data_IF_415164761922
#
_entry.id   IF_415164761922
#
_cell.length_a   1.000
_cell.length_b   1.000
_cell.length_c   1.000
_cell.angle_alpha   90.00
_cell.angle_beta   90.00
_cell.angle_gamma   90.00
#
_symmetry.space_group_name_H-M   'P 1'
#
loop_
_entity.id
_entity.type
_entity.pdbx_description
1 polymer ?
2 non-polymer ?
3 non-polymer ?
4 water ?
#
# COMPACT_ATOMS: atom_id res chain seq x y z
N UNK A 16 26.07 20.25 0.09
CA UNK A 16 24.80 20.85 0.56
C UNK A 16 24.90 21.31 2.03
N UNK A 17 24.32 22.47 2.31
CA UNK A 17 24.35 23.07 3.64
C UNK A 17 23.51 22.24 4.64
N UNK A 18 22.39 21.71 4.16
CA UNK A 18 21.47 20.94 4.97
C UNK A 18 22.08 19.64 5.48
N UNK A 19 23.02 19.09 4.72
CA UNK A 19 23.55 17.75 4.94
C UNK A 19 24.98 17.72 5.46
N UNK A 20 25.53 18.88 5.83
CA UNK A 20 26.88 18.90 6.37
C UNK A 20 26.88 19.28 7.86
N UNK A 21 27.74 18.61 8.61
CA UNK A 21 27.75 18.73 10.05
C UNK A 21 28.62 19.90 10.49
N UNK A 22 28.00 20.90 11.10
CA UNK A 22 28.73 22.00 11.72
C UNK A 22 29.24 21.60 13.10
N UNK A 23 28.44 20.83 13.84
CA UNK A 23 28.82 20.34 15.17
C UNK A 23 28.06 19.07 15.54
N UNK A 24 28.76 18.17 16.22
CA UNK A 24 28.15 16.97 16.77
C UNK A 24 28.64 16.79 18.21
N UNK A 25 27.73 16.48 19.12
CA UNK A 25 28.12 16.19 20.50
C UNK A 25 27.16 15.23 21.20
N UNK A 26 27.72 14.49 22.17
CA UNK A 26 26.95 13.67 23.07
C UNK A 26 26.32 14.56 24.15
N UNK A 27 25.07 14.29 24.51
CA UNK A 27 24.32 15.03 25.52
C UNK A 27 23.58 14.07 26.43
N UNK A 28 23.10 14.61 27.56
CA UNK A 28 22.19 13.89 28.47
C UNK A 28 22.78 12.55 28.93
N UNK A 29 23.93 12.63 29.61
CA UNK A 29 24.66 11.44 30.02
C UNK A 29 25.12 10.60 28.83
N UNK A 30 25.37 11.27 27.71
CA UNK A 30 25.80 10.63 26.46
C UNK A 30 24.73 9.70 25.86
N UNK A 31 23.48 9.89 26.27
CA UNK A 31 22.38 9.06 25.81
C UNK A 31 21.76 9.61 24.53
N UNK A 32 22.19 10.80 24.15
CA UNK A 32 21.71 11.47 22.96
C UNK A 32 22.91 12.01 22.20
N UNK A 33 22.78 12.07 20.87
CA UNK A 33 23.74 12.80 20.05
C UNK A 33 23.00 13.93 19.38
N UNK A 34 23.51 15.15 19.52
CA UNK A 34 22.91 16.29 18.85
C UNK A 34 23.77 16.70 17.68
N UNK A 35 23.12 16.98 16.55
CA UNK A 35 23.80 17.47 15.36
C UNK A 35 23.33 18.86 15.06
N UNK A 36 24.28 19.77 14.90
CA UNK A 36 23.99 21.07 14.31
C UNK A 36 24.42 21.02 12.84
N UNK A 37 23.45 21.20 11.95
CA UNK A 37 23.74 21.23 10.52
C UNK A 37 24.15 22.64 10.11
N UNK A 38 24.91 22.75 9.01
CA UNK A 38 25.32 24.08 8.51
C UNK A 38 24.12 24.91 8.10
N UNK A 39 23.08 24.21 7.67
CA UNK A 39 21.71 24.70 7.53
C UNK A 39 21.24 25.56 8.70
N UNK A 40 21.77 25.29 9.90
CA UNK A 40 21.25 25.85 11.16
C UNK A 40 20.12 25.01 11.78
N UNK A 41 19.68 23.98 11.06
CA UNK A 41 18.76 22.97 11.60
C UNK A 41 19.49 22.11 12.62
N UNK A 42 18.75 21.46 13.51
CA UNK A 42 19.33 20.59 14.55
C UNK A 42 18.63 19.24 14.60
N UNK A 43 19.38 18.20 14.94
CA UNK A 43 18.83 16.85 15.02
C UNK A 43 19.31 16.12 16.26
N UNK A 44 18.48 15.22 16.78
CA UNK A 44 18.77 14.50 18.01
C UNK A 44 18.66 13.00 17.76
N UNK A 45 19.70 12.24 18.13
CA UNK A 45 19.72 10.77 17.93
C UNK A 45 20.00 10.02 19.23
N UNK A 46 19.11 9.07 19.58
CA UNK A 46 19.33 8.27 20.79
C UNK A 46 20.52 7.36 20.65
N UNK A 47 21.32 7.26 21.70
CA UNK A 47 22.51 6.42 21.69
C UNK A 47 22.17 4.94 21.44
N UNK A 48 21.06 4.47 22.01
CA UNK A 48 20.72 3.05 21.86
C UNK A 48 20.39 2.70 20.40
N UNK A 49 19.77 3.65 19.71
CA UNK A 49 19.41 3.50 18.31
C UNK A 49 20.65 3.52 17.40
N UNK A 50 21.60 4.41 17.71
CA UNK A 50 22.89 4.42 17.00
C UNK A 50 23.67 3.12 17.19
N UNK A 51 23.74 2.63 18.43
CA UNK A 51 24.38 1.35 18.68
C UNK A 51 23.67 0.19 17.95
N UNK A 52 22.34 0.16 18.02
CA UNK A 52 21.53 -0.88 17.37
C UNK A 52 21.76 -0.90 15.85
N UNK A 53 22.09 0.26 15.31
CA UNK A 53 22.21 0.44 13.87
C UNK A 53 23.64 0.72 13.40
N UNK A 54 24.61 0.23 14.17
CA UNK A 54 26.02 0.28 13.77
C UNK A 54 26.17 -0.39 12.41
N UNK A 55 26.82 0.31 11.45
CA UNK A 55 26.99 -0.26 10.11
C UNK A 55 28.25 -1.12 9.95
N UNK A 56 29.03 -1.32 11.01
CA UNK A 56 30.19 -2.19 10.91
C UNK A 56 29.78 -3.64 10.56
N UNK A 57 30.73 -4.44 10.10
CA UNK A 57 30.39 -5.80 9.64
C UNK A 57 30.13 -6.83 10.73
N UNK A 58 30.46 -6.51 11.97
CA UNK A 58 29.98 -7.33 13.09
C UNK A 58 28.48 -7.17 13.27
N UNK A 59 27.98 -5.95 13.01
CA UNK A 59 26.62 -5.59 13.36
C UNK A 59 25.64 -5.62 12.18
N UNK A 60 26.17 -5.58 10.96
CA UNK A 60 25.35 -5.32 9.79
C UNK A 60 25.81 -6.14 8.56
N UNK A 61 24.85 -6.71 7.84
CA UNK A 61 25.12 -7.47 6.61
C UNK A 61 24.69 -6.66 5.39
N UNK A 62 25.67 -6.01 4.74
CA UNK A 62 25.43 -5.16 3.57
C UNK A 62 24.60 -5.80 2.46
N UNK A 63 24.99 -7.00 2.06
CA UNK A 63 24.37 -7.66 0.92
C UNK A 63 22.90 -7.99 1.15
N UNK A 64 22.55 -8.31 2.40
CA UNK A 64 21.16 -8.62 2.74
C UNK A 64 20.41 -7.40 3.27
N UNK A 65 21.13 -6.30 3.45
CA UNK A 65 20.61 -5.12 4.15
C UNK A 65 19.90 -5.53 5.46
N UNK A 66 20.60 -6.31 6.28
CA UNK A 66 20.04 -6.93 7.46
C UNK A 66 20.93 -6.73 8.68
N UNK A 67 20.30 -6.60 9.85
CA UNK A 67 21.03 -6.43 11.11
C UNK A 67 21.48 -7.79 11.65
N UNK A 68 22.76 -7.93 11.93
CA UNK A 68 23.28 -9.14 12.57
C UNK A 68 23.19 -9.04 14.09
N UNK A 69 23.27 -7.82 14.60
CA UNK A 69 23.25 -7.56 16.04
C UNK A 69 22.01 -8.15 16.70
N UNK A 70 22.21 -8.89 17.78
CA UNK A 70 21.14 -9.50 18.56
C UNK A 70 20.62 -8.53 19.62
N UNK A 71 19.32 -8.61 19.91
CA UNK A 71 18.73 -7.80 20.98
C UNK A 71 19.45 -8.06 22.31
N UNK A 72 19.79 -9.32 22.57
CA UNK A 72 20.50 -9.68 23.79
C UNK A 72 21.91 -9.10 23.90
N UNK A 73 22.47 -8.60 22.79
CA UNK A 73 23.78 -7.96 22.83
C UNK A 73 23.68 -6.46 22.99
N UNK A 74 22.46 -5.92 22.98
CA UNK A 74 22.28 -4.48 22.97
C UNK A 74 21.97 -3.94 24.38
N UNK A 75 22.86 -3.10 24.88
CA UNK A 75 22.69 -2.43 26.18
C UNK A 75 21.70 -1.28 26.01
N UNK A 76 20.48 -1.45 26.52
CA UNK A 76 19.45 -0.40 26.28
C UNK A 76 19.75 0.90 27.04
N UNK A 77 20.64 0.83 28.03
CA UNK A 77 21.09 2.02 28.79
C UNK A 77 22.44 2.56 28.34
N UNK A 78 22.87 2.19 27.12
CA UNK A 78 24.17 2.60 26.59
C UNK A 78 24.28 4.12 26.41
N UNK A 79 25.49 4.62 26.61
CA UNK A 79 25.82 6.00 26.29
C UNK A 79 27.07 6.04 25.43
N UNK A 80 27.23 7.13 24.70
CA UNK A 80 28.41 7.35 23.87
C UNK A 80 29.65 7.58 24.76
N UNK A 81 30.70 6.80 24.57
CA UNK A 81 31.94 7.04 25.31
C UNK A 81 32.78 8.15 24.69
N UNK A 82 32.95 8.12 23.37
CA UNK A 82 33.75 9.12 22.67
C UNK A 82 33.17 9.45 21.31
N UNK A 83 33.25 10.71 20.94
CA UNK A 83 32.67 11.16 19.69
C UNK A 83 33.61 12.12 18.96
N UNK A 84 33.89 11.81 17.70
CA UNK A 84 34.63 12.69 16.80
C UNK A 84 33.74 12.96 15.59
N UNK A 85 33.91 14.11 14.95
CA UNK A 85 33.16 14.41 13.73
C UNK A 85 33.95 15.25 12.75
N UNK A 86 33.58 15.15 11.47
CA UNK A 86 33.95 16.16 10.46
C UNK A 86 32.67 16.56 9.73
N UNK A 87 32.81 17.17 8.54
CA UNK A 87 31.65 17.68 7.82
C UNK A 87 30.67 16.61 7.34
N UNK A 88 31.17 15.38 7.23
CA UNK A 88 30.42 14.33 6.53
C UNK A 88 30.22 13.05 7.34
N UNK A 89 30.98 12.87 8.42
CA UNK A 89 30.90 11.67 9.23
C UNK A 89 30.92 11.94 10.73
N UNK A 90 30.38 11.00 11.48
CA UNK A 90 30.53 10.96 12.93
C UNK A 90 31.19 9.63 13.29
N UNK A 91 32.16 9.68 14.20
CA UNK A 91 32.92 8.51 14.61
C UNK A 91 32.73 8.30 16.10
N UNK A 92 32.06 7.20 16.46
CA UNK A 92 31.68 6.97 17.86
C UNK A 92 32.37 5.76 18.46
N UNK A 93 32.84 5.92 19.68
CA UNK A 93 33.37 4.82 20.47
C UNK A 93 32.38 4.54 21.58
N UNK A 94 32.11 3.26 21.80
CA UNK A 94 31.17 2.82 22.81
C UNK A 94 31.92 2.42 24.09
N UNK A 95 31.20 2.30 25.23
CA UNK A 95 31.88 1.96 26.50
C UNK A 95 32.65 0.64 26.47
N UNK A 96 32.25 -0.32 25.65
CA UNK A 96 33.00 -1.59 25.56
C UNK A 96 34.04 -1.56 24.46
N UNK A 97 34.33 -0.36 23.95
CA UNK A 97 35.33 -0.12 22.90
C UNK A 97 34.84 -0.45 21.48
N UNK A 98 33.59 -0.87 21.31
CA UNK A 98 33.03 -1.01 19.97
C UNK A 98 33.08 0.33 19.28
N UNK A 99 33.21 0.31 17.96
CA UNK A 99 33.40 1.55 17.20
C UNK A 99 32.44 1.62 16.01
N UNK A 100 31.83 2.79 15.83
CA UNK A 100 30.81 2.96 14.79
C UNK A 100 31.03 4.25 14.04
N UNK A 101 30.96 4.18 12.71
CA UNK A 101 30.96 5.38 11.86
C UNK A 101 29.62 5.56 11.20
N UNK A 102 29.12 6.80 11.21
CA UNK A 102 27.84 7.13 10.57
C UNK A 102 28.01 8.24 9.55
N UNK A 103 27.39 8.08 8.38
CA UNK A 103 27.43 9.09 7.33
C UNK A 103 26.42 10.18 7.62
N UNK A 104 26.77 11.42 7.28
CA UNK A 104 25.90 12.57 7.48
C UNK A 104 24.56 12.45 6.75
N UNK A 105 24.60 12.00 5.51
CA UNK A 105 23.40 11.88 4.67
C UNK A 105 22.44 10.83 5.22
N UNK A 106 23.01 9.72 5.69
CA UNK A 106 22.28 8.61 6.30
C UNK A 106 21.55 9.09 7.58
N UNK A 107 22.27 9.82 8.43
CA UNK A 107 21.70 10.42 9.65
C UNK A 107 20.60 11.44 9.36
N UNK A 108 20.87 12.32 8.40
CA UNK A 108 19.95 13.40 8.03
C UNK A 108 18.61 12.84 7.57
N UNK A 109 18.65 11.79 6.76
CA UNK A 109 17.44 11.18 6.23
C UNK A 109 16.60 10.55 7.37
N UNK A 110 17.30 10.00 8.35
CA UNK A 110 16.67 9.28 9.46
C UNK A 110 16.39 10.15 10.69
N UNK A 111 16.52 11.47 10.53
CA UNK A 111 16.21 12.45 11.57
C UNK A 111 14.83 12.22 12.19
N UNK A 112 14.75 12.29 13.51
CA UNK A 112 13.53 11.94 14.25
C UNK A 112 12.47 13.05 14.36
N UNK A 113 12.72 14.20 13.73
CA UNK A 113 11.71 15.26 13.71
C UNK A 113 10.48 14.77 12.96
N UNK A 114 9.32 15.29 13.32
CA UNK A 114 8.06 14.88 12.69
C UNK A 114 8.10 15.15 11.18
N UNK A 115 8.73 16.26 10.79
CA UNK A 115 8.86 16.64 9.38
C UNK A 115 9.72 15.67 8.57
N UNK A 116 10.90 15.34 9.09
CA UNK A 116 11.81 14.41 8.41
C UNK A 116 11.21 13.01 8.36
N UNK A 117 10.62 12.56 9.46
CA UNK A 117 10.02 11.22 9.51
C UNK A 117 8.87 11.08 8.53
N UNK A 118 8.00 12.09 8.49
CA UNK A 118 6.85 12.10 7.58
C UNK A 118 7.28 12.14 6.11
N UNK A 119 8.36 12.86 5.84
CA UNK A 119 8.92 12.96 4.50
C UNK A 119 9.39 11.58 4.03
N UNK A 120 10.15 10.91 4.89
CA UNK A 120 10.65 9.57 4.60
C UNK A 120 9.54 8.53 4.45
N UNK A 121 8.46 8.67 5.22
CA UNK A 121 7.33 7.76 5.13
C UNK A 121 6.61 7.93 3.78
N UNK A 122 6.53 9.16 3.29
CA UNK A 122 5.89 9.46 2.01
C UNK A 122 6.67 8.79 0.90
N UNK A 123 8.00 8.86 1.02
CA UNK A 123 8.93 8.28 0.08
C UNK A 123 8.88 6.75 0.05
N UNK A 124 8.61 6.14 1.21
CA UNK A 124 8.48 4.67 1.28
C UNK A 124 7.12 4.15 0.84
N UNK A 125 6.04 4.85 1.22
CA UNK A 125 4.71 4.28 1.11
C UNK A 125 3.75 4.97 0.11
N UNK A 126 4.20 6.08 -0.48
CA UNK A 126 3.47 6.74 -1.58
C UNK A 126 2.00 7.02 -1.23
N UNK A 127 1.76 7.82 -0.18
CA UNK A 127 0.38 8.01 0.26
C UNK A 127 -0.46 8.97 -0.63
N UNK A 128 0.16 9.65 -1.59
CA UNK A 128 -0.60 10.62 -2.40
C UNK A 128 -1.80 9.97 -3.07
N UNK A 129 -2.95 10.64 -2.96
CA UNK A 129 -4.21 10.07 -3.39
C UNK A 129 -5.04 11.11 -4.12
N UNK A 130 -5.49 10.79 -5.32
CA UNK A 130 -6.39 11.67 -6.04
C UNK A 130 -7.78 11.05 -6.16
N UNK A 131 -8.74 11.64 -5.46
CA UNK A 131 -10.14 11.19 -5.50
C UNK A 131 -10.81 11.53 -6.82
N UNK A 132 -11.77 10.72 -7.22
CA UNK A 132 -12.51 10.94 -8.47
C UNK A 132 -13.95 10.43 -8.44
N UNK A 133 -14.72 10.87 -9.45
CA UNK A 133 -16.11 10.47 -9.66
C UNK A 133 -16.38 10.27 -11.14
N UNK A 134 -17.56 10.72 -11.60
CA UNK A 134 -17.96 10.54 -13.00
C UNK A 134 -17.08 11.31 -13.98
N UNK A 135 -16.43 12.35 -13.47
CA UNK A 135 -15.56 13.20 -14.28
C UNK A 135 -14.16 12.61 -14.51
N UNK A 136 -13.97 11.34 -14.15
CA UNK A 136 -12.65 10.69 -14.25
C UNK A 136 -12.15 10.63 -15.69
N UNK A 137 -10.92 11.09 -15.90
CA UNK A 137 -10.22 10.80 -17.15
C UNK A 137 -9.37 9.57 -16.89
N UNK A 138 -9.78 8.44 -17.47
CA UNK A 138 -9.13 7.16 -17.25
C UNK A 138 -7.64 7.18 -17.67
N UNK A 139 -6.71 7.19 -16.69
CA UNK A 139 -5.29 7.24 -17.05
C UNK A 139 -4.92 6.12 -18.02
N UNK A 140 -4.16 6.47 -19.05
CA UNK A 140 -3.85 5.53 -20.13
C UNK A 140 -2.39 5.68 -20.57
N UNK A 141 -1.74 4.54 -20.75
CA UNK A 141 -0.35 4.48 -21.21
C UNK A 141 -0.24 3.32 -22.16
N UNK A 142 0.78 3.33 -23.00
CA UNK A 142 1.00 2.23 -23.94
C UNK A 142 1.65 1.02 -23.25
N UNK A 143 1.13 -0.17 -23.58
CA UNK A 143 1.57 -1.45 -23.01
C UNK A 143 3.06 -1.72 -23.20
N UNK A 144 3.53 -1.67 -24.46
CA UNK A 144 4.93 -1.91 -24.76
C UNK A 144 5.86 -0.88 -24.12
N UNK A 145 5.44 0.38 -24.09
CA UNK A 145 6.19 1.41 -23.38
C UNK A 145 6.47 1.00 -21.92
N UNK A 146 5.42 0.56 -21.25
CA UNK A 146 5.50 0.11 -19.86
C UNK A 146 6.40 -1.13 -19.72
N UNK A 147 6.29 -2.05 -20.67
CA UNK A 147 7.17 -3.23 -20.72
C UNK A 147 8.65 -2.92 -20.88
N UNK A 148 8.94 -1.84 -21.62
CA UNK A 148 10.30 -1.58 -22.08
C UNK A 148 11.06 -0.56 -21.27
N UNK A 149 10.37 0.45 -20.76
CA UNK A 149 11.05 1.62 -20.19
C UNK A 149 10.63 1.92 -18.75
N UNK A 150 11.62 2.05 -17.87
CA UNK A 150 11.44 2.32 -16.44
C UNK A 150 10.54 3.53 -16.15
N UNK A 151 10.77 4.63 -16.87
CA UNK A 151 9.99 5.86 -16.74
C UNK A 151 8.49 5.60 -16.94
N UNK A 152 8.16 4.79 -17.94
CA UNK A 152 6.77 4.46 -18.23
C UNK A 152 6.17 3.46 -17.23
N UNK A 153 6.94 2.42 -16.89
CA UNK A 153 6.49 1.48 -15.88
C UNK A 153 6.26 2.21 -14.55
N UNK A 154 7.14 3.15 -14.23
CA UNK A 154 7.02 3.93 -13.00
C UNK A 154 5.75 4.80 -13.00
N UNK A 155 5.50 5.49 -14.10
CA UNK A 155 4.29 6.30 -14.28
C UNK A 155 3.06 5.42 -14.09
N UNK A 156 3.09 4.24 -14.70
CA UNK A 156 2.03 3.26 -14.60
C UNK A 156 1.69 2.89 -13.14
N UNK A 157 2.70 2.47 -12.38
CA UNK A 157 2.46 2.02 -11.00
C UNK A 157 2.13 3.17 -10.05
N UNK A 158 2.78 4.33 -10.23
CA UNK A 158 2.49 5.46 -9.36
C UNK A 158 1.07 5.99 -9.58
N UNK A 159 0.58 5.91 -10.82
CA UNK A 159 -0.80 6.29 -11.16
C UNK A 159 -1.79 5.28 -10.58
N UNK A 160 -1.48 3.99 -10.68
CA UNK A 160 -2.27 2.97 -10.02
C UNK A 160 -2.45 3.27 -8.53
N UNK A 161 -1.35 3.60 -7.86
CA UNK A 161 -1.40 3.86 -6.43
C UNK A 161 -2.16 5.16 -6.10
N UNK A 162 -1.99 6.18 -6.94
CA UNK A 162 -2.58 7.49 -6.67
C UNK A 162 -4.06 7.53 -7.02
N UNK A 163 -4.41 6.92 -8.14
CA UNK A 163 -5.73 7.01 -8.73
C UNK A 163 -6.58 5.74 -8.48
N UNK A 164 -5.93 4.59 -8.39
CA UNK A 164 -6.63 3.33 -8.14
C UNK A 164 -6.92 2.53 -9.38
N UNK A 165 -6.65 3.11 -10.55
CA UNK A 165 -6.90 2.46 -11.83
C UNK A 165 -6.02 3.07 -12.93
N UNK A 166 -5.52 2.20 -13.82
CA UNK A 166 -4.78 2.62 -15.02
C UNK A 166 -5.08 1.62 -16.12
N UNK A 167 -5.24 2.14 -17.33
CA UNK A 167 -5.44 1.34 -18.53
C UNK A 167 -4.15 1.29 -19.34
N UNK A 168 -3.80 0.10 -19.81
CA UNK A 168 -2.75 -0.05 -20.80
C UNK A 168 -3.39 -0.43 -22.12
N UNK A 169 -3.03 0.29 -23.17
CA UNK A 169 -3.54 0.02 -24.52
C UNK A 169 -2.45 -0.57 -25.39
N UNK A 170 -2.84 -1.30 -26.43
CA UNK A 170 -1.90 -1.78 -27.42
C UNK A 170 -1.21 -3.08 -27.08
N UNK A 171 -1.80 -3.87 -26.18
CA UNK A 171 -1.38 -5.25 -26.01
C UNK A 171 -2.05 -6.03 -27.14
N UNK A 172 -1.64 -7.27 -27.36
CA UNK A 172 -2.27 -8.07 -28.40
C UNK A 172 -3.67 -8.45 -27.92
N UNK A 173 -4.47 -9.04 -28.80
CA UNK A 173 -5.76 -9.59 -28.38
C UNK A 173 -5.65 -11.09 -28.11
N UNK A 174 -4.43 -11.56 -27.84
CA UNK A 174 -4.15 -12.97 -27.59
C UNK A 174 -3.95 -13.22 -26.08
N UNK A 175 -4.26 -14.44 -25.62
CA UNK A 175 -3.96 -14.83 -24.23
C UNK A 175 -2.45 -14.80 -23.96
N UNK A 176 -2.08 -14.63 -22.69
CA UNK A 176 -0.66 -14.59 -22.31
C UNK A 176 -0.10 -13.23 -21.96
N UNK A 177 -0.86 -12.16 -22.22
CA UNK A 177 -0.33 -10.80 -21.99
C UNK A 177 -0.18 -10.44 -20.49
N UNK A 178 -1.08 -10.95 -19.65
CA UNK A 178 -1.04 -10.71 -18.21
C UNK A 178 0.19 -11.40 -17.61
N UNK A 179 0.38 -12.64 -18.01
CA UNK A 179 1.57 -13.40 -17.65
C UNK A 179 2.86 -12.74 -18.18
N UNK A 180 2.82 -12.23 -19.42
CA UNK A 180 3.96 -11.50 -20.01
C UNK A 180 4.28 -10.25 -19.20
N UNK A 181 3.24 -9.50 -18.84
CA UNK A 181 3.42 -8.29 -18.03
C UNK A 181 3.96 -8.63 -16.64
N UNK A 182 3.42 -9.68 -16.03
CA UNK A 182 3.86 -10.14 -14.71
C UNK A 182 5.33 -10.51 -14.70
N UNK A 183 5.74 -11.32 -15.67
CA UNK A 183 7.12 -11.73 -15.78
C UNK A 183 8.07 -10.54 -15.95
N UNK A 184 7.73 -9.61 -16.84
CA UNK A 184 8.55 -8.41 -17.07
C UNK A 184 8.68 -7.54 -15.82
N UNK A 185 7.61 -7.48 -15.03
CA UNK A 185 7.61 -6.68 -13.80
C UNK A 185 8.16 -7.46 -12.60
N UNK A 186 8.35 -8.77 -12.79
CA UNK A 186 8.81 -9.63 -11.70
C UNK A 186 7.73 -9.85 -10.65
N UNK A 187 6.47 -9.63 -11.02
CA UNK A 187 5.33 -9.87 -10.14
C UNK A 187 5.17 -11.34 -9.82
N UNK A 188 4.68 -11.61 -8.61
CA UNK A 188 4.15 -12.92 -8.28
C UNK A 188 2.65 -12.76 -8.16
N UNK A 189 1.92 -13.74 -8.67
CA UNK A 189 0.46 -13.66 -8.69
C UNK A 189 -0.14 -14.56 -7.63
N UNK A 190 -1.33 -14.19 -7.15
CA UNK A 190 -1.96 -14.87 -6.04
C UNK A 190 -2.79 -16.03 -6.53
N UNK A 191 -2.97 -17.03 -5.67
CA UNK A 191 -3.96 -18.05 -5.92
C UNK A 191 -4.73 -18.30 -4.63
N UNK A 192 -6.02 -18.60 -4.75
CA UNK A 192 -6.90 -18.80 -3.60
C UNK A 192 -8.15 -19.47 -4.13
N UNK A 193 -9.02 -19.94 -3.24
CA UNK A 193 -10.22 -20.65 -3.69
C UNK A 193 -11.12 -19.74 -4.52
N UNK A 194 -11.45 -20.22 -5.72
CA UNK A 194 -12.20 -19.43 -6.70
C UNK A 194 -11.27 -18.86 -7.74
N UNK A 195 -9.97 -18.93 -7.49
CA UNK A 195 -8.96 -18.43 -8.41
C UNK A 195 -7.68 -19.24 -8.24
N UNK A 196 -7.79 -20.54 -8.53
CA UNK A 196 -6.73 -21.51 -8.26
C UNK A 196 -5.51 -21.38 -9.18
N UNK A 197 -5.72 -20.89 -10.40
CA UNK A 197 -4.61 -20.62 -11.31
C UNK A 197 -4.18 -19.16 -11.23
N UNK A 198 -2.90 -18.91 -11.45
CA UNK A 198 -2.36 -17.56 -11.40
C UNK A 198 -3.09 -16.64 -12.37
N UNK A 199 -3.24 -17.09 -13.60
CA UNK A 199 -4.00 -16.37 -14.61
C UNK A 199 -5.22 -17.22 -14.95
N UNK A 200 -6.39 -16.61 -14.84
CA UNK A 200 -7.61 -17.33 -15.06
C UNK A 200 -8.52 -16.54 -15.97
N UNK A 201 -9.37 -17.25 -16.72
CA UNK A 201 -10.44 -16.60 -17.47
C UNK A 201 -11.58 -16.15 -16.54
N UNK A 202 -12.10 -14.96 -16.81
CA UNK A 202 -13.00 -14.25 -15.89
C UNK A 202 -14.46 -14.60 -16.15
N UNK A 215 -26.85 -4.81 -11.88
CA UNK A 215 -25.81 -3.96 -11.31
C UNK A 215 -25.71 -4.09 -9.79
N UNK A 216 -24.52 -4.44 -9.29
CA UNK A 216 -24.25 -4.51 -7.85
C UNK A 216 -22.76 -4.24 -7.56
N UNK A 217 -22.45 -3.02 -7.13
CA UNK A 217 -21.07 -2.65 -6.77
C UNK A 217 -20.50 -3.53 -5.66
N UNK A 218 -19.28 -4.02 -5.90
CA UNK A 218 -18.60 -4.87 -4.92
C UNK A 218 -17.10 -4.79 -5.07
N UNK A 219 -16.40 -5.14 -3.99
CA UNK A 219 -14.99 -5.47 -4.04
C UNK A 219 -14.91 -7.00 -4.22
N UNK A 220 -13.74 -7.50 -4.59
CA UNK A 220 -13.55 -8.92 -4.89
C UNK A 220 -13.02 -9.67 -3.68
N UNK A 221 -13.67 -10.79 -3.36
CA UNK A 221 -13.22 -11.75 -2.34
C UNK A 221 -13.05 -11.24 -0.91
N UNK A 222 -14.06 -10.53 -0.40
CA UNK A 222 -13.96 -10.03 0.97
C UNK A 222 -13.99 -11.15 2.04
N UNK A 223 -14.34 -12.38 1.65
CA UNK A 223 -14.33 -13.50 2.60
C UNK A 223 -12.92 -13.86 3.07
N UNK A 224 -11.92 -13.45 2.29
CA UNK A 224 -10.52 -13.61 2.66
C UNK A 224 -10.15 -12.62 3.75
N UNK A 225 -9.33 -13.06 4.71
CA UNK A 225 -8.86 -12.16 5.73
C UNK A 225 -8.01 -11.05 5.11
N UNK A 226 -7.31 -11.36 4.01
CA UNK A 226 -6.47 -10.39 3.32
C UNK A 226 -6.87 -10.39 1.85
N UNK A 227 -7.96 -9.65 1.49
CA UNK A 227 -8.45 -9.72 0.11
C UNK A 227 -7.38 -9.33 -0.91
N UNK A 228 -7.44 -9.89 -2.13
CA UNK A 228 -6.42 -9.57 -3.13
C UNK A 228 -6.33 -8.06 -3.37
N UNK A 229 -5.10 -7.55 -3.47
CA UNK A 229 -4.86 -6.10 -3.53
C UNK A 229 -5.08 -5.46 -4.90
N UNK A 230 -4.51 -6.06 -5.93
CA UNK A 230 -4.49 -5.47 -7.27
C UNK A 230 -4.97 -6.49 -8.28
N UNK A 231 -5.87 -6.10 -9.17
CA UNK A 231 -6.27 -6.98 -10.26
C UNK A 231 -5.76 -6.47 -11.59
N UNK A 232 -5.30 -7.40 -12.40
CA UNK A 232 -4.89 -7.11 -13.78
C UNK A 232 -5.80 -7.89 -14.73
N UNK A 233 -6.56 -7.15 -15.55
CA UNK A 233 -7.51 -7.76 -16.49
C UNK A 233 -7.15 -7.41 -17.91
N UNK A 234 -7.08 -8.42 -18.76
CA UNK A 234 -6.75 -8.24 -20.16
C UNK A 234 -7.91 -8.72 -21.03
N UNK A 235 -8.37 -7.81 -21.88
CA UNK A 235 -9.44 -8.10 -22.83
C UNK A 235 -8.91 -8.82 -24.06
N UNK A 236 -9.36 -10.05 -24.22
CA UNK A 236 -9.03 -10.86 -25.39
C UNK A 236 -10.09 -10.66 -26.49
N UNK A 237 -11.37 -10.76 -26.12
CA UNK A 237 -12.50 -10.48 -27.02
C UNK A 237 -13.58 -9.69 -26.30
N UNK A 238 -14.03 -8.60 -26.93
CA UNK A 238 -15.04 -7.72 -26.33
C UNK A 238 -16.44 -8.03 -26.85
N UNK A 244 -21.03 -2.73 -20.32
CA UNK A 244 -20.07 -1.73 -19.88
C UNK A 244 -19.71 -1.95 -18.41
N UNK A 245 -18.43 -1.82 -18.09
CA UNK A 245 -18.00 -1.83 -16.69
C UNK A 245 -18.31 -0.50 -16.03
N UNK A 246 -18.68 -0.56 -14.76
CA UNK A 246 -18.86 0.63 -13.95
C UNK A 246 -18.01 0.52 -12.71
N UNK A 247 -17.43 1.65 -12.31
CA UNK A 247 -16.58 1.71 -11.13
C UNK A 247 -16.84 2.95 -10.32
N UNK A 248 -16.60 2.85 -9.02
CA UNK A 248 -16.60 3.99 -8.11
C UNK A 248 -15.32 4.00 -7.30
N UNK A 249 -14.88 5.21 -6.94
CA UNK A 249 -13.78 5.42 -6.05
C UNK A 249 -14.26 5.27 -4.61
N UNK A 250 -14.04 4.09 -4.01
CA UNK A 250 -14.52 3.80 -2.66
C UNK A 250 -14.05 4.77 -1.61
N UNK A 251 -12.83 5.28 -1.75
CA UNK A 251 -12.31 6.25 -0.78
C UNK A 251 -13.05 7.59 -0.89
N UNK A 252 -13.38 7.98 -2.12
CA UNK A 252 -14.15 9.19 -2.35
C UNK A 252 -15.57 9.05 -1.81
N UNK A 253 -16.17 7.88 -2.03
CA UNK A 253 -17.51 7.59 -1.51
C UNK A 253 -17.52 7.68 0.02
N UNK A 254 -16.50 7.10 0.66
CA UNK A 254 -16.41 7.12 2.13
C UNK A 254 -16.27 8.53 2.66
N UNK A 255 -15.47 9.34 1.97
CA UNK A 255 -15.29 10.73 2.35
C UNK A 255 -16.61 11.52 2.27
N UNK A 256 -17.36 11.34 1.19
CA UNK A 256 -18.68 11.97 1.07
C UNK A 256 -19.67 11.44 2.10
N UNK A 257 -19.63 10.14 2.38
CA UNK A 257 -20.46 9.53 3.41
C UNK A 257 -20.17 10.11 4.79
N UNK A 258 -18.90 10.26 5.14
CA UNK A 258 -18.55 10.81 6.44
C UNK A 258 -19.11 12.24 6.62
N UNK A 259 -19.14 13.00 5.54
CA UNK A 259 -19.60 14.39 5.55
C UNK A 259 -21.14 14.47 5.60
N UNK A 260 -21.81 13.73 4.73
CA UNK A 260 -23.28 13.80 4.63
C UNK A 260 -24.02 12.95 5.65
N UNK A 261 -23.45 11.80 6.00
CA UNK A 261 -24.08 10.87 6.93
C UNK A 261 -23.07 10.35 7.96
N UNK A 262 -22.64 11.21 8.89
CA UNK A 262 -21.58 10.80 9.81
C UNK A 262 -21.91 9.55 10.63
N UNK A 263 -23.15 9.38 11.06
CA UNK A 263 -23.50 8.20 11.85
C UNK A 263 -23.42 6.91 11.00
N UNK A 264 -23.86 6.97 9.74
CA UNK A 264 -23.68 5.86 8.80
C UNK A 264 -22.20 5.46 8.65
N UNK A 265 -21.34 6.48 8.52
CA UNK A 265 -19.90 6.27 8.40
C UNK A 265 -19.36 5.61 9.65
N UNK A 266 -19.82 6.08 10.81
CA UNK A 266 -19.39 5.52 12.09
C UNK A 266 -19.81 4.04 12.22
N UNK A 267 -21.05 3.71 11.85
CA UNK A 267 -21.55 2.34 11.90
C UNK A 267 -20.73 1.41 10.96
N UNK A 268 -20.58 1.85 9.71
CA UNK A 268 -19.89 1.02 8.71
C UNK A 268 -18.39 0.86 8.96
N UNK A 269 -17.78 1.85 9.61
CA UNK A 269 -16.36 1.77 9.96
C UNK A 269 -16.10 1.10 11.31
N UNK A 270 -17.15 0.68 12.02
CA UNK A 270 -16.95 0.05 13.33
C UNK A 270 -17.62 -1.32 13.52
N UNK A 271 -18.47 -1.71 12.57
CA UNK A 271 -19.25 -2.95 12.70
C UNK A 271 -18.61 -4.10 11.93
N UNK A 272 -18.26 -5.17 12.64
CA UNK A 272 -17.66 -6.35 11.98
C UNK A 272 -18.73 -7.20 11.32
N UNK A 273 -18.60 -7.34 10.01
CA UNK A 273 -19.54 -8.10 9.19
C UNK A 273 -18.91 -9.45 8.77
N UNK A 274 -19.68 -10.53 8.90
CA UNK A 274 -19.20 -11.85 8.45
C UNK A 274 -19.34 -11.96 6.94
N UNK A 275 -18.25 -12.36 6.30
CA UNK A 275 -18.25 -12.68 4.88
C UNK A 275 -17.90 -14.16 4.70
N UNK A 276 -18.60 -14.82 3.78
CA UNK A 276 -18.55 -16.27 3.67
C UNK A 276 -18.55 -16.71 2.21
N UNK A 277 -17.55 -17.51 1.86
CA UNK A 277 -17.38 -18.07 0.51
C UNK A 277 -17.25 -19.60 0.62
N UNK A 278 -18.34 -20.29 0.29
CA UNK A 278 -18.42 -21.75 0.39
C UNK A 278 -18.66 -22.31 -1.01
N UNK A 279 -17.85 -23.30 -1.38
CA UNK A 279 -18.01 -23.94 -2.69
C UNK A 279 -17.04 -25.08 -2.93
N UNK A 280 -16.82 -25.39 -4.20
CA UNK A 280 -15.83 -26.39 -4.60
C UNK A 280 -14.99 -25.87 -5.74
N UNK A 281 -13.68 -26.02 -5.61
CA UNK A 281 -12.71 -25.60 -6.61
C UNK A 281 -11.54 -26.56 -6.43
N UNK A 282 -11.65 -27.73 -7.08
CA UNK A 282 -10.73 -28.87 -6.89
C UNK A 282 -10.85 -29.55 -5.53
N UNK A 283 -11.22 -28.78 -4.49
CA UNK A 283 -11.63 -29.35 -3.22
C UNK A 283 -12.80 -28.54 -2.67
N UNK A 284 -13.48 -29.08 -1.66
CA UNK A 284 -14.50 -28.34 -0.94
C UNK A 284 -13.83 -27.26 -0.10
N UNK A 285 -14.43 -26.08 -0.03
CA UNK A 285 -13.86 -25.00 0.78
C UNK A 285 -14.94 -24.22 1.51
N UNK A 286 -14.57 -23.63 2.63
CA UNK A 286 -15.45 -22.77 3.41
C UNK A 286 -14.60 -21.64 3.94
N UNK A 287 -14.52 -20.56 3.19
CA UNK A 287 -13.65 -19.44 3.56
C UNK A 287 -14.51 -18.38 4.23
N UNK A 288 -14.08 -17.97 5.42
CA UNK A 288 -14.87 -17.05 6.23
C UNK A 288 -14.00 -16.06 6.98
N UNK A 289 -14.46 -14.81 7.03
CA UNK A 289 -13.81 -13.76 7.79
C UNK A 289 -14.82 -12.74 8.31
N UNK A 290 -14.36 -11.88 9.21
CA UNK A 290 -15.14 -10.74 9.62
C UNK A 290 -14.37 -9.51 9.18
N UNK A 291 -15.06 -8.53 8.59
CA UNK A 291 -14.44 -7.26 8.22
C UNK A 291 -15.39 -6.13 8.55
N UNK A 292 -14.83 -4.98 8.90
CA UNK A 292 -15.59 -3.75 8.83
C UNK A 292 -15.69 -3.39 7.36
N UNK A 293 -16.88 -3.03 6.91
CA UNK A 293 -17.06 -2.66 5.51
C UNK A 293 -16.16 -1.46 5.18
N UNK A 294 -16.06 -0.50 6.11
CA UNK A 294 -15.15 0.62 5.95
C UNK A 294 -14.01 0.42 6.95
N UNK A 295 -12.84 0.07 6.43
CA UNK A 295 -11.71 -0.26 7.29
C UNK A 295 -10.78 0.94 7.41
N UNK A 296 -10.58 1.39 8.64
CA UNK A 296 -9.77 2.59 8.92
C UNK A 296 -8.44 2.18 9.51
N UNK A 297 -7.40 2.99 9.31
CA UNK A 297 -6.16 2.82 10.06
C UNK A 297 -6.27 3.54 11.41
N UNK A 298 -5.20 3.50 12.20
CA UNK A 298 -5.15 4.14 13.52
C UNK A 298 -5.41 5.63 13.55
N UNK A 299 -5.18 6.30 12.42
CA UNK A 299 -5.41 7.74 12.30
C UNK A 299 -6.80 8.05 11.71
N UNK A 300 -7.63 7.02 11.58
CA UNK A 300 -8.98 7.20 11.04
C UNK A 300 -9.06 7.41 9.55
N UNK A 301 -7.98 7.09 8.82
CA UNK A 301 -7.98 7.13 7.37
C UNK A 301 -8.47 5.80 6.79
N UNK A 302 -9.33 5.86 5.78
CA UNK A 302 -9.81 4.65 5.07
C UNK A 302 -8.65 3.95 4.33
N UNK A 303 -8.42 2.66 4.63
CA UNK A 303 -7.38 1.88 3.94
C UNK A 303 -7.93 0.78 3.04
N UNK A 304 -9.14 0.31 3.33
CA UNK A 304 -9.77 -0.73 2.52
C UNK A 304 -11.28 -0.69 2.69
N UNK A 305 -11.98 -0.96 1.60
CA UNK A 305 -13.39 -1.25 1.64
C UNK A 305 -13.50 -2.77 1.45
N UNK A 306 -14.33 -3.41 2.26
CA UNK A 306 -14.59 -4.85 2.16
C UNK A 306 -16.07 -5.03 1.93
N UNK A 307 -16.50 -5.20 0.69
CA UNK A 307 -17.94 -5.33 0.47
C UNK A 307 -18.36 -6.09 -0.79
N UNK A 308 -18.95 -7.26 -0.59
CA UNK A 308 -19.69 -7.94 -1.63
C UNK A 308 -20.99 -8.45 -1.03
N UNK A 309 -22.12 -7.88 -1.48
CA UNK A 309 -23.41 -8.23 -0.91
C UNK A 309 -23.77 -9.71 -1.04
N UNK A 310 -23.34 -10.34 -2.15
CA UNK A 310 -23.59 -11.77 -2.38
C UNK A 310 -22.95 -12.66 -1.30
N UNK A 311 -21.81 -12.19 -0.81
CA UNK A 311 -20.92 -12.94 0.08
C UNK A 311 -21.14 -12.61 1.57
N UNK A 312 -21.83 -11.50 1.83
CA UNK A 312 -22.13 -11.12 3.21
C UNK A 312 -22.99 -12.21 3.85
N UNK A 313 -22.57 -12.74 5.00
CA UNK A 313 -23.20 -13.94 5.60
C UNK A 313 -24.62 -13.63 6.10
N UNK A 314 -25.42 -14.67 6.30
CA UNK A 314 -26.71 -14.54 6.99
C UNK A 314 -26.44 -14.39 8.48
N UNK A 315 -25.32 -14.95 8.91
CA UNK A 315 -24.83 -14.83 10.28
C UNK A 315 -24.34 -13.39 10.50
N UNK A 316 -24.90 -12.73 11.50
CA UNK A 316 -24.57 -11.32 11.75
C UNK A 316 -24.36 -11.17 13.25
N UNK A 317 -23.09 -11.01 13.63
CA UNK A 317 -22.67 -11.05 15.03
C UNK A 317 -22.72 -9.66 15.66
N UNK A 318 -23.93 -9.12 15.81
CA UNK A 318 -24.14 -7.85 16.51
C UNK A 318 -25.38 -7.95 17.41
N UNK A 319 -25.43 -7.15 18.50
CA UNK A 319 -26.65 -7.09 19.31
C UNK A 319 -27.82 -6.73 18.42
N UNK A 320 -29.00 -7.26 18.73
CA UNK A 320 -30.19 -7.10 17.88
C UNK A 320 -30.51 -5.63 17.52
N UNK A 321 -30.30 -4.71 18.46
CA UNK A 321 -30.64 -3.28 18.25
C UNK A 321 -29.74 -2.60 17.23
N UNK A 322 -28.55 -3.17 17.02
CA UNK A 322 -27.59 -2.63 16.06
C UNK A 322 -27.91 -2.97 14.59
N UNK A 323 -28.86 -3.89 14.39
CA UNK A 323 -29.09 -4.48 13.07
C UNK A 323 -29.76 -3.53 12.07
N UNK A 324 -30.94 -3.02 12.41
CA UNK A 324 -31.65 -2.15 11.49
C UNK A 324 -30.81 -0.87 11.18
N UNK A 325 -30.15 -0.27 12.20
CA UNK A 325 -29.34 0.90 11.82
C UNK A 325 -28.14 0.55 10.92
N UNK A 326 -27.62 -0.67 11.04
CA UNK A 326 -26.58 -1.10 10.13
C UNK A 326 -27.10 -1.13 8.69
N UNK A 327 -28.29 -1.69 8.49
CA UNK A 327 -28.83 -1.76 7.14
C UNK A 327 -29.14 -0.38 6.58
N UNK A 328 -29.65 0.52 7.44
CA UNK A 328 -29.91 1.90 7.03
C UNK A 328 -28.61 2.56 6.54
N UNK A 329 -27.53 2.35 7.28
CA UNK A 329 -26.22 2.88 6.95
C UNK A 329 -25.68 2.29 5.64
N UNK A 330 -25.83 0.97 5.47
CA UNK A 330 -25.41 0.29 4.25
C UNK A 330 -26.15 0.82 3.03
N UNK A 331 -27.47 0.98 3.17
CA UNK A 331 -28.28 1.57 2.12
C UNK A 331 -27.77 2.97 1.72
N UNK A 332 -27.46 3.83 2.69
CA UNK A 332 -26.90 5.16 2.37
C UNK A 332 -25.56 5.08 1.63
N UNK A 333 -24.72 4.12 2.03
CA UNK A 333 -23.44 3.88 1.38
C UNK A 333 -23.65 3.45 -0.07
N UNK A 334 -24.51 2.48 -0.28
CA UNK A 334 -24.83 1.98 -1.62
C UNK A 334 -25.56 3.03 -2.49
N UNK A 335 -26.48 3.80 -1.90
CA UNK A 335 -27.10 4.94 -2.62
C UNK A 335 -26.05 5.88 -3.17
N UNK A 336 -25.06 6.19 -2.34
CA UNK A 336 -24.01 7.12 -2.73
C UNK A 336 -23.17 6.56 -3.89
N UNK A 337 -22.87 5.26 -3.82
CA UNK A 337 -22.15 4.58 -4.89
C UNK A 337 -22.90 4.61 -6.22
N UNK A 338 -24.21 4.46 -6.15
CA UNK A 338 -25.05 4.48 -7.35
C UNK A 338 -25.40 5.87 -7.88
N UNK A 339 -24.99 6.92 -7.19
CA UNK A 339 -25.34 8.26 -7.64
C UNK A 339 -24.52 8.63 -8.87
N UNK A 340 -25.11 9.44 -9.74
CA UNK A 340 -24.52 9.78 -11.02
C UNK A 340 -23.16 10.47 -10.88
N UNK A 341 -22.98 11.24 -9.82
CA UNK A 341 -21.71 11.93 -9.57
C UNK A 341 -20.55 10.99 -9.17
N UNK A 342 -20.87 9.77 -8.78
CA UNK A 342 -19.88 8.80 -8.28
C UNK A 342 -19.39 7.83 -9.33
N UNK A 343 -20.29 7.36 -10.19
CA UNK A 343 -20.01 6.25 -11.11
C UNK A 343 -19.24 6.69 -12.32
N UNK A 344 -18.25 5.88 -12.70
CA UNK A 344 -17.55 6.07 -13.95
C UNK A 344 -17.78 4.82 -14.79
N UNK A 345 -18.12 5.04 -16.06
CA UNK A 345 -18.45 3.96 -16.98
C UNK A 345 -17.42 3.90 -18.10
N UNK A 346 -17.01 2.70 -18.45
CA UNK A 346 -16.05 2.53 -19.53
C UNK A 346 -16.22 1.16 -20.18
N UNK A 347 -15.68 1.03 -21.38
CA UNK A 347 -15.76 -0.20 -22.13
C UNK A 347 -14.36 -0.72 -22.36
N UNK A 348 -14.17 -2.02 -22.21
CA UNK A 348 -12.89 -2.65 -22.47
C UNK A 348 -12.79 -3.10 -23.93
N UNK A 349 -11.75 -2.65 -24.62
CA UNK A 349 -11.51 -3.07 -26.00
C UNK A 349 -10.42 -4.13 -26.08
N UNK A 350 -10.44 -4.98 -27.12
CA UNK A 350 -9.38 -5.97 -27.28
C UNK A 350 -8.01 -5.31 -27.23
N UNK A 351 -7.07 -5.93 -26.51
CA UNK A 351 -5.75 -5.35 -26.33
C UNK A 351 -5.62 -4.42 -25.14
N UNK A 352 -6.73 -4.11 -24.48
CA UNK A 352 -6.69 -3.33 -23.25
C UNK A 352 -6.26 -4.21 -22.09
N UNK A 353 -5.39 -3.65 -21.25
CA UNK A 353 -5.06 -4.26 -19.96
C UNK A 353 -5.43 -3.26 -18.88
N UNK A 354 -6.44 -3.57 -18.09
CA UNK A 354 -6.88 -2.69 -17.01
C UNK A 354 -6.32 -3.21 -15.70
N UNK A 355 -5.72 -2.31 -14.94
CA UNK A 355 -5.20 -2.64 -13.62
C UNK A 355 -5.89 -1.78 -12.57
N UNK A 356 -6.35 -2.41 -11.49
CA UNK A 356 -6.98 -1.63 -10.44
C UNK A 356 -6.81 -2.10 -9.02
N UNK A 357 -7.03 -1.14 -8.12
CA UNK A 357 -6.86 -1.31 -6.69
C UNK A 357 -8.15 -1.90 -6.12
N UNK A 358 -8.14 -3.22 -5.89
CA UNK A 358 -9.29 -3.92 -5.31
C UNK A 358 -9.56 -3.57 -3.83
N UNK A 359 -8.67 -2.82 -3.19
CA UNK A 359 -8.92 -2.38 -1.83
C UNK A 359 -9.74 -1.07 -1.80
N UNK A 360 -9.78 -0.40 -2.96
CA UNK A 360 -10.28 0.97 -3.04
C UNK A 360 -11.53 1.09 -3.91
N UNK A 361 -11.48 0.53 -5.11
CA UNK A 361 -12.60 0.61 -6.04
C UNK A 361 -13.65 -0.46 -5.77
N UNK A 362 -14.91 -0.13 -6.05
CA UNK A 362 -15.96 -1.12 -6.17
C UNK A 362 -16.39 -1.10 -7.64
N UNK A 363 -16.81 -2.25 -8.16
CA UNK A 363 -17.16 -2.34 -9.56
C UNK A 363 -18.37 -3.23 -9.75
N UNK A 364 -18.98 -3.13 -10.92
CA UNK A 364 -20.10 -3.98 -11.32
C UNK A 364 -20.41 -3.75 -12.78
N UNK A 365 -21.46 -4.40 -13.28
CA UNK A 365 -21.95 -4.15 -14.65
C UNK A 365 -23.29 -4.80 -14.94
N UNK A 366 -24.11 -4.13 -15.75
CA UNK A 366 -25.41 -4.68 -16.18
C UNK A 366 -25.29 -5.40 -17.50
N UNK A 376 -17.48 -11.85 -24.17
CA UNK A 376 -16.57 -11.43 -23.12
C UNK A 376 -15.56 -12.55 -22.80
N UNK A 377 -14.35 -12.40 -23.34
CA UNK A 377 -13.23 -13.26 -23.02
C UNK A 377 -12.14 -12.41 -22.36
N UNK A 378 -11.99 -12.57 -21.04
CA UNK A 378 -10.97 -11.87 -20.26
C UNK A 378 -10.04 -12.85 -19.59
N UNK A 379 -8.76 -12.50 -19.51
CA UNK A 379 -7.80 -13.20 -18.66
C UNK A 379 -7.42 -12.25 -17.53
N UNK A 380 -7.31 -12.80 -16.32
CA UNK A 380 -7.09 -11.98 -15.13
C UNK A 380 -6.18 -12.62 -14.11
N UNK A 381 -5.44 -11.76 -13.39
CA UNK A 381 -4.61 -12.19 -12.28
C UNK A 381 -4.74 -11.19 -11.16
N UNK A 382 -4.44 -11.64 -9.94
CA UNK A 382 -4.37 -10.75 -8.79
C UNK A 382 -2.95 -10.73 -8.21
N UNK A 383 -2.55 -9.59 -7.67
CA UNK A 383 -1.27 -9.47 -6.98
C UNK A 383 -1.46 -8.84 -5.60
N UNK A 384 -0.58 -9.21 -4.67
CA UNK A 384 -0.50 -8.53 -3.40
C UNK A 384 0.07 -7.13 -3.61
N UNK A 385 -0.49 -6.16 -2.89
CA UNK A 385 0.08 -4.81 -2.88
C UNK A 385 1.56 -4.75 -2.52
N UNK A 386 2.03 -5.68 -1.70
CA UNK A 386 3.46 -5.72 -1.36
C UNK A 386 4.36 -5.90 -2.58
N UNK A 387 3.89 -6.69 -3.55
CA UNK A 387 4.61 -6.95 -4.77
C UNK A 387 4.62 -5.72 -5.67
N UNK A 388 3.48 -5.05 -5.74
CA UNK A 388 3.34 -3.83 -6.53
C UNK A 388 4.12 -2.65 -5.91
N UNK A 389 4.02 -2.47 -4.59
CA UNK A 389 4.78 -1.42 -3.89
C UNK A 389 6.28 -1.66 -4.03
N UNK A 390 6.67 -2.93 -4.00
CA UNK A 390 8.06 -3.31 -4.17
C UNK A 390 8.53 -2.75 -5.51
N UNK A 391 7.77 -3.04 -6.56
CA UNK A 391 8.16 -2.64 -7.90
C UNK A 391 8.20 -1.12 -8.02
N UNK A 392 7.22 -0.46 -7.42
CA UNK A 392 7.15 1.00 -7.38
C UNK A 392 8.41 1.61 -6.75
N UNK A 393 8.85 1.05 -5.63
CA UNK A 393 10.07 1.51 -4.98
C UNK A 393 11.28 1.32 -5.87
N UNK A 394 11.43 0.11 -6.41
CA UNK A 394 12.58 -0.20 -7.27
C UNK A 394 12.61 0.77 -8.47
N UNK A 395 11.49 0.88 -9.16
CA UNK A 395 11.37 1.74 -10.34
C UNK A 395 11.66 3.20 -10.05
N UNK A 396 11.18 3.69 -8.89
CA UNK A 396 11.47 5.08 -8.54
C UNK A 396 12.96 5.30 -8.37
N UNK A 397 13.63 4.37 -7.71
CA UNK A 397 15.09 4.46 -7.59
C UNK A 397 15.78 4.43 -8.97
N UNK A 398 15.35 3.54 -9.86
CA UNK A 398 15.96 3.42 -11.18
C UNK A 398 15.76 4.69 -12.02
N UNK A 399 14.56 5.27 -11.96
CA UNK A 399 14.26 6.51 -12.68
C UNK A 399 15.08 7.67 -12.14
N UNK A 400 15.20 7.77 -10.82
CA UNK A 400 15.95 8.86 -10.20
C UNK A 400 17.46 8.86 -10.50
N UNK A 401 18.04 7.68 -10.71
CA UNK A 401 19.47 7.56 -11.01
C UNK A 401 19.87 8.05 -12.40
X LIG B 1 29.27 -2.58 14.92
X LIG C 1 -26.63 9.89 9.44
X LIG C 1 -27.63 9.64 10.47
X LIG C 1 -27.23 10.61 8.32
X LIG C 1 -25.53 10.65 10.04
X LIG C 1 -26.13 8.62 8.91
X LIG D 1 -12.08 -32.85 -0.95
X LIG D 1 -12.76 -31.72 -0.32
X LIG D 1 -11.76 -32.53 -2.35
X LIG D 1 -10.82 -33.10 -0.26
X LIG D 1 -12.96 -34.02 -0.87
X LIG E 1 20.20 5.45 2.62
X LIG E 1 19.25 4.40 2.96
X LIG E 1 19.84 6.02 1.33
X LIG E 1 20.17 6.53 3.61
X LIG E 1 21.54 4.87 2.61
X LIG F 1 -21.39 -7.74 21.79
X LIG F 1 -22.76 -7.98 22.25
X LIG F 1 -21.13 -8.47 20.55
X LIG F 1 -21.19 -6.31 21.57
X LIG F 1 -20.47 -8.23 22.82
X LIG G 1 11.28 -11.11 -19.82
X LIG G 1 10.23 -10.21 -19.36
X LIG G 1 12.18 -10.40 -20.73
X LIG G 1 12.02 -11.61 -18.66
X LIG G 1 10.70 -12.24 -20.54
#
# INVERSE_FOLDING_TARGET
>A
MNHKVHHHHHHIEGRSMACTIQKAEALDGAHLMQILWYDEEESLYPAVWLRDNCPCSDCYLDSAKARKLLVEALDVNIGIKGLIFDRKKVYITWPDEHYSEFQADWLKKRCFSKQARAKLQRELFFPECQYWGSELQLPTLDFEDVLRYDEHAYKWLSTLKKVGIVRLTGASDKPGEVSKLGKRMGFLYLTFYGHTWQVQDKIDANNVAYTTGKLSFHTDYPALHHPPGVQLLHCIKQTVTGGDSEIVDGFNVCQKLKKNNPQAFQILSSTFVDFTDIGVDYCDFSVQSKHKIIELDDKGQVVRINFNNATRDTIFDVPVERVQPFYAALKEFVDLMNSKESKFTFKMNPGDVITFDNWRLLHGRRSYEAGTEISRHLEGAYADWDVVMSRLRILRQRVENGN
>B hetero
1 ZN ZN
>C hetero
1 SO4 S O1 O2 O3 O4
>D hetero
1 SO4 S O1 O2 O3 O4
>E hetero
1 SO4 S O1 O2 O3 O4
>F hetero
1 SO4 S O1 O2 O3 O4
>G hetero
1 SO4 S O1 O2 O3 O4
#
